data_IF_558204693941
#
_entry.id   IF_558204693941
#
_cell.length_a   1.000
_cell.length_b   1.000
_cell.length_c   1.000
_cell.angle_alpha   90.00
_cell.angle_beta   90.00
_cell.angle_gamma   90.00
#
_symmetry.space_group_name_H-M   'P 1'
#
loop_
_entity.id
_entity.type
_entity.pdbx_description
1 polymer ?
#
# COMPACT_ATOMS: atom_id res chain seq x y z
N UNK A 1 11.09 13.78 -13.62
CA UNK A 1 12.99 12.87 -13.07
C UNK A 1 13.06 11.67 -13.51
N UNK A 2 14.11 11.57 -14.47
CA UNK A 2 13.81 9.94 -15.33
C UNK A 2 14.70 8.98 -14.42
N UNK A 3 14.15 8.38 -13.65
CA UNK A 3 14.58 7.71 -12.47
C UNK A 3 15.15 6.19 -13.23
N UNK A 4 16.26 5.94 -13.02
CA UNK A 4 17.46 4.46 -13.26
C UNK A 4 16.53 3.49 -12.74
N UNK A 5 16.36 2.79 -13.89
CA UNK A 5 15.97 1.30 -13.27
C UNK A 5 16.74 0.29 -13.22
N UNK A 6 18.06 0.63 -13.98
CA UNK A 6 18.78 -0.90 -14.35
C UNK A 6 19.18 -1.59 -13.25
N UNK A 7 19.71 -0.65 -11.95
CA UNK A 7 19.97 -1.38 -10.42
C UNK A 7 19.09 -2.86 -10.66
N UNK A 8 17.55 -2.19 -10.30
CA UNK A 8 16.16 -2.68 -9.63
C UNK A 8 16.31 -4.15 -11.49
N UNK A 9 16.08 -4.00 -12.17
CA UNK A 9 16.26 -4.72 -13.48
C UNK A 9 17.54 -5.61 -13.28
N UNK A 10 18.60 -5.57 -13.18
CA UNK A 10 19.91 -6.79 -12.41
C UNK A 10 19.52 -7.35 -11.27
N UNK A 11 18.99 -6.87 -10.22
CA UNK A 11 18.88 -7.54 -9.32
C UNK A 11 17.32 -8.53 -9.34
N UNK A 12 16.35 -8.24 -10.33
CA UNK A 12 15.87 -8.81 -10.27
C UNK A 12 16.28 -10.14 -11.54
N UNK A 13 16.92 -10.04 -12.03
CA UNK A 13 17.45 -11.09 -13.33
C UNK A 13 18.17 -12.10 -12.58
N UNK A 14 18.85 -11.36 -11.32
CA UNK A 14 19.74 -12.32 -10.50
C UNK A 14 18.87 -13.67 -9.75
N UNK A 15 17.55 -12.85 -9.12
CA UNK A 15 16.34 -13.83 -8.53
C UNK A 15 16.32 -15.07 -9.26
N UNK A 16 16.24 -15.02 -10.88
CA UNK A 16 15.09 -15.14 -11.73
C UNK A 16 16.29 -16.00 -12.26
N UNK A 17 17.54 -16.03 -12.83
CA UNK A 17 18.41 -17.10 -12.67
C UNK A 17 18.70 -17.80 -11.67
N UNK A 18 18.61 -17.80 -10.66
CA UNK A 18 19.10 -18.44 -9.82
C UNK A 18 17.25 -19.27 -8.98
N UNK A 19 16.20 -18.84 -9.41
CA UNK A 19 15.08 -19.45 -9.16
C UNK A 19 14.84 -19.36 -8.14
N UNK A 20 15.36 -17.80 -7.08
CA UNK A 20 14.57 -17.71 -6.22
C UNK A 20 13.36 -17.14 -5.79
N UNK A 21 12.14 -17.11 -5.30
CA UNK A 21 11.27 -16.49 -4.44
C UNK A 21 11.28 -14.97 -4.21
N UNK A 22 10.91 -14.19 -4.99
CA UNK A 22 10.83 -12.96 -4.90
C UNK A 22 9.34 -12.49 -4.16
N UNK A 23 9.49 -12.63 -2.64
CA UNK A 23 8.28 -11.97 -1.93
C UNK A 23 8.48 -10.48 -1.80
N UNK A 24 7.02 -10.04 -2.67
CA UNK A 24 7.27 -8.51 -2.58
C UNK A 24 5.46 -7.94 -1.96
N UNK A 25 5.43 -7.33 -0.63
CA UNK A 25 4.33 -6.44 0.02
C UNK A 25 4.78 -5.11 -0.80
N UNK A 26 3.04 -4.88 -0.97
CA UNK A 26 2.94 -3.23 -1.14
C UNK A 26 1.56 -2.77 -1.10
N UNK A 27 1.52 -1.29 -0.16
CA UNK A 27 0.81 -0.87 0.15
C UNK A 27 0.39 0.41 -0.57
N UNK A 28 -0.67 1.02 -0.20
CA UNK A 28 -1.62 2.18 -0.43
C UNK A 28 -1.41 3.02 0.99
N UNK A 29 -1.30 3.86 1.24
CA UNK A 29 -1.12 4.90 2.60
C UNK A 29 -2.81 6.19 2.55
N UNK A 30 -2.91 6.59 3.54
CA UNK A 30 -4.00 7.65 3.83
C UNK A 30 -5.29 6.91 3.51
N UNK A 31 -5.34 5.90 3.56
CA UNK A 31 -7.10 5.17 3.56
C UNK A 31 -8.18 5.45 4.27
N UNK A 32 -8.91 6.46 4.15
CA UNK A 32 -9.76 7.12 4.85
C UNK A 32 -11.52 6.67 4.59
N UNK A 33 -11.80 6.25 3.15
CA UNK A 33 -13.05 5.92 2.51
C UNK A 33 -12.56 4.66 1.17
N UNK A 34 -13.98 4.18 0.61
CA UNK A 34 -13.68 4.02 -0.47
C UNK A 34 -13.64 5.21 -1.44
N UNK A 35 -12.79 4.71 -3.11
CA UNK A 35 -12.97 5.53 -3.63
C UNK A 35 -12.33 4.91 -5.19
N UNK A 36 -12.70 5.35 -6.09
CA UNK A 36 -12.45 5.14 -7.80
C UNK A 36 -10.56 4.46 -7.64
N UNK A 37 -9.47 5.45 -7.45
CA UNK A 37 -8.60 5.01 -6.93
C UNK A 37 -8.14 3.68 -6.36
N UNK A 38 -9.16 3.26 -5.00
CA UNK A 38 -9.16 1.88 -3.93
C UNK A 38 -9.83 0.97 -5.02
N UNK A 39 -10.74 1.13 -5.45
CA UNK A 39 -11.49 0.33 -6.16
C UNK A 39 -10.61 -0.09 -7.77
N UNK A 40 -10.03 0.92 -8.04
CA UNK A 40 -8.79 0.26 -9.07
C UNK A 40 -7.77 -0.58 -8.33
N UNK A 41 -7.34 -0.23 -7.44
CA UNK A 41 -6.09 -0.61 -6.71
C UNK A 41 -6.42 -2.58 -5.99
N UNK A 42 -7.37 -2.32 -5.88
CA UNK A 42 -8.44 -4.11 -5.40
C UNK A 42 -8.74 -4.79 -6.98
N UNK A 43 -9.28 -4.55 -7.48
CA UNK A 43 -8.98 -5.15 -9.06
C UNK A 43 -7.37 -5.41 -9.38
N UNK A 44 -6.49 -4.30 -9.08
CA UNK A 44 -5.37 -5.14 -9.72
C UNK A 44 -4.89 -6.41 -8.66
N UNK A 45 -5.18 -5.97 -7.21
CA UNK A 45 -4.26 -7.23 -6.24
C UNK A 45 -5.36 -8.22 -6.50
N UNK A 46 -6.33 -8.53 -6.70
CA UNK A 46 -7.54 -9.50 -7.83
C UNK A 46 -6.53 -10.44 -8.94
N UNK A 47 -6.48 -9.29 -9.82
CA UNK A 47 -5.55 -9.75 -11.32
C UNK A 47 -4.43 -10.19 -11.15
N UNK A 48 -3.78 -9.69 -10.18
CA UNK A 48 -2.09 -10.42 -9.72
C UNK A 48 -1.95 -11.42 -9.09
N UNK A 49 -3.41 -11.41 -8.43
CA UNK A 49 -3.50 -12.28 -7.08
C UNK A 49 -2.51 -12.22 -6.19
N UNK A 50 -2.10 -10.96 -5.72
CA UNK A 50 -1.47 -10.49 -4.38
C UNK A 50 -1.59 -9.31 -3.60
N UNK A 51 -2.42 -9.88 -2.30
CA UNK A 51 -2.72 -8.83 -1.40
C UNK A 51 -1.84 -7.71 -1.71
N UNK A 52 -2.69 -6.44 -1.27
CA UNK A 52 -2.36 -5.11 -1.03
C UNK A 52 -2.84 -4.89 0.66
N UNK A 53 -1.87 -3.99 0.89
CA UNK A 53 -2.36 -3.53 2.61
C UNK A 53 -2.57 -1.71 1.82
N UNK A 54 -3.25 -1.74 2.89
CA UNK A 54 -3.99 -0.25 3.34
C UNK A 54 -3.64 0.67 4.30
N UNK A 55 -3.10 1.57 4.27
CA UNK A 55 -2.83 2.59 5.82
C UNK A 55 -3.98 3.15 5.81
N UNK A 56 -4.71 2.55 6.47
CA UNK A 56 -5.93 3.42 7.36
C UNK A 56 -5.35 4.41 8.26
N UNK A 57 -5.60 5.77 8.28
CA UNK A 57 -6.03 6.58 9.58
C UNK A 57 -7.70 6.52 10.31
N UNK A 58 -7.92 5.66 11.48
CA UNK A 58 -9.21 5.63 11.87
C UNK A 58 -10.01 6.50 12.25
N UNK A 59 -9.36 7.92 12.71
CA UNK A 59 -10.28 8.73 13.54
C UNK A 59 -10.76 9.03 12.49
N UNK A 60 -10.35 9.24 10.75
CA UNK A 60 -10.92 10.04 9.57
C UNK A 60 -11.51 8.55 9.13
N UNK A 61 -11.17 7.46 9.38
CA UNK A 61 -12.28 6.35 8.52
C UNK A 61 -13.82 6.20 8.22
N UNK A 62 -13.84 6.42 7.38
CA UNK A 62 -15.86 6.36 6.91
C UNK A 62 -16.21 4.82 7.13
N UNK A 63 -17.04 5.23 8.01
CA UNK A 63 -17.81 3.41 8.07
C UNK A 63 -18.03 2.96 6.93
N UNK A 64 -18.11 2.94 5.69
CA UNK A 64 -17.91 2.63 4.16
C UNK A 64 -16.75 1.85 4.17
N UNK A 65 -15.72 1.95 4.92
CA UNK A 65 -14.40 1.52 4.63
C UNK A 65 -14.40 0.39 5.24
N UNK A 66 -14.93 -0.61 6.53
CA UNK A 66 -14.74 -1.57 6.59
C UNK A 66 -15.51 -2.55 6.11
N UNK A 67 -17.32 -2.22 5.15
CA UNK A 67 -17.43 -2.83 4.71
C UNK A 67 -16.88 -3.12 3.27
N UNK A 68 -16.08 -2.27 3.01
CA UNK A 68 -15.36 -2.23 1.55
C UNK A 68 -14.23 -3.28 1.68
N UNK A 69 -13.08 -3.16 2.72
CA UNK A 69 -12.45 -4.31 3.09
C UNK A 69 -13.12 -5.48 3.24
N UNK A 70 -14.14 -5.96 3.66
CA UNK A 70 -14.76 -7.19 4.16
C UNK A 70 -15.34 -7.77 2.99
N UNK A 71 -15.22 -6.78 1.71
CA UNK A 71 -15.85 -7.58 0.65
C UNK A 71 -15.11 -7.41 -0.49
N UNK A 72 -13.20 -7.52 -0.03
CA UNK A 72 -11.95 -7.13 -0.82
C UNK A 72 -10.93 -8.38 -0.51
N UNK A 73 -11.15 -9.67 -0.39
CA UNK A 73 -10.07 -10.30 -0.09
C UNK A 73 -8.85 -9.95 -0.13
N UNK A 74 -8.38 -9.53 -1.45
CA UNK A 74 -7.31 -8.99 -1.55
C UNK A 74 -6.54 -7.56 -0.53
N UNK A 75 -7.70 -7.10 0.06
CA UNK A 75 -7.24 -5.41 1.04
C UNK A 75 -6.75 -6.04 2.37
N UNK A 76 -5.93 -5.53 2.59
CA UNK A 76 -5.34 -5.82 4.03
C UNK A 76 -5.51 -5.14 4.76
N UNK A 77 -6.08 -4.26 5.34
CA UNK A 77 -6.07 -3.22 6.51
C UNK A 77 -5.24 -3.31 7.36
N UNK A 78 -3.97 -2.25 7.01
CA UNK A 78 -2.71 -1.57 8.37
C UNK A 78 -3.40 -0.16 9.10
N UNK A 79 -2.55 0.12 10.36
CA UNK A 79 -3.29 1.16 10.71
C UNK A 79 -2.03 1.93 10.93
N UNK A 80 -2.41 3.59 10.41
CA UNK A 80 -1.75 4.57 10.41
C UNK A 80 -0.92 5.57 10.58
N UNK A 81 -1.24 5.19 12.07
CA UNK A 81 -1.49 5.93 13.16
C UNK A 81 -2.72 6.57 13.35
N UNK A 82 -3.01 7.19 14.55
CA UNK A 82 -4.69 7.47 15.15
C UNK A 82 -5.21 8.83 13.94
N UNK A 83 -4.67 9.52 13.86
CA UNK A 83 -5.27 11.00 12.77
C UNK A 83 -4.24 11.37 12.26
N UNK A 84 -2.76 10.62 12.09
CA UNK A 84 -2.17 11.33 11.06
C UNK A 84 -2.14 12.90 11.02
N UNK A 85 -1.55 13.26 12.61
CA UNK A 85 -1.17 15.08 12.47
C UNK A 85 0.43 14.26 13.29
N UNK A 86 1.08 15.24 12.92
CA UNK A 86 2.60 15.45 13.39
C UNK A 86 2.52 15.87 14.66
N UNK A 87 3.26 15.60 15.71
CA UNK A 87 4.01 16.25 16.68
C UNK A 87 5.01 16.37 16.85
N UNK A 88 5.76 16.16 15.78
CA UNK A 88 7.07 16.68 15.78
C UNK A 88 7.46 18.16 15.89
N UNK A 89 8.62 18.63 16.46
CA UNK A 89 9.17 19.94 16.94
C UNK A 89 8.83 20.73 15.69
N UNK A 90 8.65 22.03 15.23
CA UNK A 90 8.45 22.96 14.31
C UNK A 90 9.93 23.30 13.36
N UNK A 91 9.73 22.65 12.15
CA UNK A 91 10.90 22.59 11.82
C UNK A 91 11.62 21.11 11.43
N UNK A 92 11.17 20.32 11.98
CA UNK A 92 11.56 18.84 11.78
C UNK A 92 10.56 17.84 11.05
N UNK A 93 11.50 17.18 10.02
CA UNK A 93 10.77 16.56 9.18
C UNK A 93 9.85 15.93 9.65
N UNK A 94 8.20 15.71 9.23
CA UNK A 94 7.48 14.15 9.32
C UNK A 94 8.47 13.30 9.27
N UNK A 95 8.20 12.05 9.99
CA UNK A 95 8.35 10.84 9.79
C UNK A 95 7.04 9.80 9.20
#
# INVERSE_FOLDING_TARGET
>A
MNIDWTPLRAELSQWRNQDLPLAIWWRDDDAVAPTPALDRLAALAEDLTLPVHIAVIPKAADPSLPLFTRNNDMIVPLVHGWQHVSHAPQGAKNA
#
